data_IF_784269413038
#
_entry.id   IF_784269413038
#
_cell.length_a   1.000
_cell.length_b   1.000
_cell.length_c   1.000
_cell.angle_alpha   90.00
_cell.angle_beta   90.00
_cell.angle_gamma   90.00
#
_symmetry.space_group_name_H-M   'P 1'
#
loop_
_entity.id
_entity.type
_entity.pdbx_description
1 polymer ?
#
# COMPACT_ATOMS: atom_id res chain seq x y z
N UNK A 1 -4.12 -0.64 20.81
CA UNK A 1 -2.46 -0.27 20.09
C UNK A 1 -2.46 1.36 20.33
N UNK A 2 -1.66 1.72 21.22
CA UNK A 2 -1.91 3.18 21.62
C UNK A 2 -0.42 4.05 20.50
N UNK A 3 -0.66 4.74 19.27
CA UNK A 3 -0.07 5.35 18.83
C UNK A 3 0.51 6.69 19.70
N UNK A 4 1.93 6.85 19.88
CA UNK A 4 2.70 7.46 20.35
C UNK A 4 2.41 9.17 19.43
N UNK A 5 1.19 9.72 19.28
CA UNK A 5 0.77 11.31 18.99
C UNK A 5 1.82 11.75 19.66
N UNK A 6 2.92 12.09 19.35
CA UNK A 6 4.20 12.48 19.97
C UNK A 6 4.69 13.96 19.33
N UNK A 7 3.56 14.61 18.23
CA UNK A 7 3.82 15.59 17.79
C UNK A 7 2.65 16.64 18.21
N UNK A 8 2.66 17.89 18.12
CA UNK A 8 1.31 18.39 18.20
C UNK A 8 1.16 19.26 16.53
N UNK A 9 2.32 18.72 15.68
CA UNK A 9 1.84 19.41 14.55
C UNK A 9 1.52 17.99 13.90
N UNK A 10 1.28 16.83 14.35
CA UNK A 10 0.89 15.75 13.59
C UNK A 10 -0.77 15.64 13.85
N UNK A 11 -1.49 15.50 12.47
CA UNK A 11 -3.01 15.00 12.45
C UNK A 11 -3.53 13.62 13.25
N UNK A 12 -4.04 13.37 12.99
CA UNK A 12 -4.60 11.90 13.35
C UNK A 12 -4.66 10.90 12.58
N UNK A 13 -4.14 11.00 11.30
CA UNK A 13 -4.02 10.77 9.94
C UNK A 13 -2.18 10.50 9.49
N UNK A 14 -1.49 10.84 10.77
CA UNK A 14 -0.19 10.92 10.72
C UNK A 14 0.36 9.69 10.86
N UNK A 15 -0.21 8.45 11.69
CA UNK A 15 0.44 7.10 12.12
C UNK A 15 -0.31 6.34 11.89
N UNK A 16 -1.09 6.25 10.56
CA UNK A 16 -2.27 5.12 9.94
C UNK A 16 -1.86 4.86 8.10
N UNK A 17 -1.68 3.53 8.31
CA UNK A 17 -2.02 3.69 6.51
C UNK A 17 -3.65 3.75 6.40
N UNK A 18 -3.61 4.55 5.40
CA UNK A 18 -5.16 4.60 5.01
C UNK A 18 -5.69 4.04 4.35
N UNK A 19 -6.43 2.85 5.20
CA UNK A 19 -6.76 1.31 4.74
C UNK A 19 -8.30 1.88 4.80
N UNK A 20 -8.83 2.15 3.37
CA UNK A 20 -10.27 2.03 3.80
C UNK A 20 -10.92 2.03 2.19
N UNK A 21 -9.84 2.09 1.24
CA UNK A 21 -9.98 2.30 -0.33
C UNK A 21 -11.01 3.64 -0.92
N UNK A 22 -11.26 4.47 0.23
CA UNK A 22 -11.87 5.83 -0.19
C UNK A 22 -10.98 6.27 -1.31
N UNK A 23 -11.99 6.68 -2.42
CA UNK A 23 -11.31 7.70 -3.76
C UNK A 23 -10.51 8.80 -3.02
N UNK A 24 -10.81 9.52 -2.53
CA UNK A 24 -9.78 10.72 -1.79
C UNK A 24 -8.57 10.43 -0.96
N UNK A 25 -8.15 9.02 -0.46
CA UNK A 25 -6.93 8.64 0.51
C UNK A 25 -6.18 7.59 -0.60
N UNK A 26 -5.06 8.42 -1.22
CA UNK A 26 -4.36 7.93 -2.39
C UNK A 26 -2.80 8.04 -1.54
N UNK A 27 -2.63 8.76 -0.86
CA UNK A 27 -1.46 9.27 -0.41
C UNK A 27 -0.49 8.31 -0.39
N UNK A 28 -0.64 7.22 0.66
CA UNK A 28 0.38 6.16 0.69
C UNK A 28 0.49 5.36 -0.87
N UNK A 29 -0.08 5.21 -1.67
CA UNK A 29 -0.17 5.04 -3.11
C UNK A 29 0.91 5.75 -3.83
N UNK A 30 0.43 7.05 -3.93
CA UNK A 30 1.24 8.01 -4.80
C UNK A 30 2.88 7.86 -4.03
N UNK A 31 2.71 7.53 -2.46
CA UNK A 31 4.15 7.61 -1.91
C UNK A 31 4.97 6.24 -2.66
N UNK A 32 4.24 4.98 -2.78
CA UNK A 32 4.69 3.97 -3.16
C UNK A 32 4.56 4.25 -4.48
N UNK A 33 4.48 4.53 -5.42
CA UNK A 33 4.56 5.11 -6.72
C UNK A 33 6.05 5.68 -6.87
N UNK A 34 6.22 6.52 -6.18
CA UNK A 34 7.23 8.15 -5.82
C UNK A 34 8.56 6.97 -5.69
N UNK A 35 8.22 6.29 -4.57
CA UNK A 35 9.51 5.16 -4.05
C UNK A 35 10.05 4.70 -5.29
N UNK A 36 9.38 3.61 -6.15
CA UNK A 36 9.46 2.77 -7.15
C UNK A 36 10.13 4.31 -8.26
N UNK A 37 9.59 5.05 -8.74
CA UNK A 37 10.22 6.26 -9.30
C UNK A 37 11.68 6.34 -9.31
N UNK A 38 11.69 6.69 -8.05
CA UNK A 38 13.39 7.36 -7.64
C UNK A 38 14.24 6.38 -7.38
N UNK A 39 13.67 5.03 -7.26
CA UNK A 39 14.90 4.08 -7.00
C UNK A 39 14.97 3.46 -8.55
N UNK A 40 14.02 3.89 -9.31
CA UNK A 40 14.14 3.49 -10.68
C UNK A 40 15.46 4.46 -11.56
N UNK A 41 15.79 5.92 -10.96
CA UNK A 41 16.76 6.43 -11.61
C UNK A 41 17.90 6.00 -11.29
N UNK A 42 17.63 5.47 -10.15
CA UNK A 42 19.41 5.26 -9.68
C UNK A 42 19.72 3.90 -9.84
N UNK A 43 18.66 3.19 -9.71
CA UNK A 43 19.32 1.84 -9.71
C UNK A 43 18.25 0.77 -11.05
N UNK A 44 18.74 -0.21 -11.34
CA UNK A 44 18.47 -1.28 -12.05
C UNK A 44 17.17 -2.05 -12.11
N UNK A 45 16.30 -1.41 -11.63
CA UNK A 45 14.78 -1.98 -11.75
C UNK A 45 14.09 -2.93 -12.10
N UNK A 46 13.67 -3.90 -12.04
CA UNK A 46 13.04 -4.49 -13.37
C UNK A 46 11.14 -4.51 -12.75
N UNK A 47 11.24 -3.83 -13.47
CA UNK A 47 9.33 -2.89 -13.16
C UNK A 47 8.24 -3.90 -13.50
N UNK A 48 8.49 -5.37 -14.16
CA UNK A 48 7.43 -6.33 -14.11
C UNK A 48 7.83 -7.28 -13.20
N UNK A 49 8.67 -6.63 -12.47
CA UNK A 49 9.21 -7.99 -11.09
C UNK A 49 8.88 -7.16 -9.47
N UNK A 50 8.18 -6.43 -9.60
CA UNK A 50 7.67 -5.41 -8.31
C UNK A 50 7.04 -6.02 -7.76
N UNK A 51 7.01 -6.27 -5.96
CA UNK A 51 6.98 -7.19 -5.04
C UNK A 51 6.64 -6.10 -3.69
N UNK A 52 5.02 -6.15 -3.20
CA UNK A 52 5.06 -5.88 -1.74
C UNK A 52 5.23 -6.73 -0.85
N UNK A 53 5.69 -6.44 0.39
CA UNK A 53 5.52 -7.58 1.43
C UNK A 53 5.21 -6.68 2.44
N UNK A 54 4.22 -6.89 3.54
CA UNK A 54 3.33 -6.25 4.60
C UNK A 54 3.46 -7.35 6.10
N UNK A 55 3.40 -6.74 7.45
CA UNK A 55 3.66 -7.37 8.74
C UNK A 55 2.47 -6.22 8.99
N UNK A 56 1.39 -7.23 9.67
CA UNK A 56 0.33 -6.10 10.65
C UNK A 56 -0.25 -5.34 9.84
N UNK A 57 -0.32 -3.93 10.41
CA UNK A 57 -1.15 -2.65 9.47
C UNK A 57 -0.75 -2.36 8.37
N UNK A 58 0.84 -3.39 8.14
CA UNK A 58 1.71 -3.06 6.98
C UNK A 58 1.14 -4.15 5.95
N UNK A 59 0.56 -5.46 5.97
CA UNK A 59 -0.13 -6.03 5.84
C UNK A 59 -1.66 -6.10 5.07
N UNK A 60 -2.32 -5.26 6.06
CA UNK A 60 -3.62 -4.58 5.44
C UNK A 60 -3.26 -3.74 4.50
N UNK A 61 -1.94 -3.09 4.29
CA UNK A 61 -1.89 -2.01 3.04
C UNK A 61 -1.20 -2.92 2.14
N UNK A 62 -0.70 -3.68 1.57
CA UNK A 62 -0.90 -5.09 0.93
C UNK A 62 -1.98 -5.36 -0.37
N UNK A 63 -2.91 -5.44 0.59
CA UNK A 63 -4.51 -5.10 0.14
C UNK A 63 -4.55 -3.55 -0.85
N UNK A 64 -3.95 -2.67 -0.20
CA UNK A 64 -4.76 -1.82 -0.84
C UNK A 64 -3.49 -1.48 -2.26
N UNK A 65 -2.38 -2.11 -2.54
CA UNK A 65 -1.46 -2.36 -3.40
C UNK A 65 -2.01 -2.83 -4.46
N UNK A 66 -2.20 -4.47 -3.81
CA UNK A 66 -3.23 -5.48 -4.78
C UNK A 66 -4.29 -4.60 -5.47
N UNK A 67 -5.43 -3.98 -4.19
CA UNK A 67 -6.83 -3.19 -5.50
C UNK A 67 -6.47 -1.93 -6.34
N UNK A 68 -5.13 -1.00 -5.56
CA UNK A 68 -5.17 0.02 -6.35
C UNK A 68 -4.03 0.38 -7.38
N UNK A 69 -3.04 -0.54 -7.07
CA UNK A 69 -1.51 -0.54 -7.86
C UNK A 69 -1.17 -1.93 -8.20
N UNK A 70 -1.93 -2.97 -8.62
CA UNK A 70 -1.87 -3.53 -9.76
C UNK A 70 -1.75 -3.96 -11.30
N UNK A 71 -1.60 -2.26 -11.83
CA UNK A 71 -0.97 -1.85 -12.85
C UNK A 71 0.66 -1.84 -12.70
N UNK A 72 1.36 -2.13 -11.20
CA UNK A 72 2.21 -1.53 -10.78
C UNK A 72 3.41 -2.85 -10.36
N UNK A 73 2.38 -3.29 -9.61
CA UNK A 73 2.75 -4.72 -8.63
C UNK A 73 2.42 -5.77 -9.06
N UNK A 74 3.30 -6.86 -9.44
CA UNK A 74 3.22 -8.28 -10.17
C UNK A 74 2.61 -8.93 -8.79
N UNK A 75 2.82 -8.90 -7.69
CA UNK A 75 2.26 -9.91 -6.52
C UNK A 75 2.45 -8.59 -5.01
N UNK A 76 1.87 -9.58 -4.32
CA UNK A 76 2.04 -9.27 -3.03
C UNK A 76 1.94 -10.18 -2.05
N UNK A 77 2.39 -10.13 -0.45
CA UNK A 77 2.44 -10.65 0.42
C UNK A 77 2.07 -10.19 1.88
N UNK A 78 1.62 -11.03 2.82
CA UNK A 78 0.38 -10.34 3.56
C UNK A 78 0.50 -11.31 5.03
N UNK A 79 1.79 -10.76 6.14
CA UNK A 79 1.98 -11.55 7.15
C UNK A 79 1.16 -10.84 8.39
N UNK A 80 0.09 -11.40 9.12
CA UNK A 80 -0.61 -10.89 10.35
C UNK A 80 -1.18 -9.51 10.53
N UNK A 81 -2.07 -9.32 9.09
CA UNK A 81 -2.96 -8.59 9.48
C UNK A 81 -4.37 -9.18 8.53
N UNK A 82 -5.29 -8.21 8.37
CA UNK A 82 -6.63 -8.67 7.96
C UNK A 82 -6.46 -8.10 6.50
N UNK A 83 -7.16 -8.90 5.43
CA UNK A 83 -7.67 -8.51 4.32
C UNK A 83 -9.58 -7.77 4.66
N UNK A 84 -9.88 -6.39 3.79
CA UNK A 84 -10.58 -5.82 3.68
C UNK A 84 -11.59 -6.76 3.63
N UNK A 85 -13.03 -6.82 3.95
CA UNK A 85 -14.10 -7.97 3.08
C UNK A 85 -14.79 -7.46 2.26
N UNK A 86 -15.43 -5.81 2.67
CA UNK A 86 -15.85 -4.85 1.29
C UNK A 86 -15.02 -2.86 1.54
N UNK A 87 -13.95 -3.01 0.80
CA UNK A 87 -13.43 -2.13 0.19
C UNK A 87 -14.31 -1.04 -0.49
N UNK A 88 -14.37 0.23 0.13
CA UNK A 88 -15.00 1.09 -0.75
C UNK A 88 -14.74 1.30 -2.27
N UNK A 89 -13.74 0.73 -2.75
CA UNK A 89 -13.09 1.12 -4.30
C UNK A 89 -12.06 -0.54 -4.23
N UNK A 90 -11.84 -0.45 -5.94
CA UNK A 90 -11.13 -1.48 -6.28
C UNK A 90 -10.91 -1.60 -7.46
N UNK A 91 -9.85 -0.87 -7.50
CA UNK A 91 -9.82 -0.84 -9.43
C UNK A 91 -9.01 -1.80 -9.67
N UNK A 92 -9.40 -3.41 -9.93
CA UNK A 92 -8.46 -4.24 -10.22
C UNK A 92 -8.28 -4.37 -12.02
N UNK A 93 -7.42 -4.23 -13.01
CA UNK A 93 -7.14 -4.17 -13.80
C UNK A 93 -6.54 -5.38 -14.79
N UNK A 94 -6.57 -6.53 -13.72
CA UNK A 94 -5.90 -7.81 -14.14
C UNK A 94 -6.03 -8.57 -12.80
N UNK A 95 -5.24 -10.29 -12.63
CA UNK A 95 -4.90 -10.61 -11.80
C UNK A 95 -3.83 -10.66 -11.47
N UNK A 96 -3.82 -10.75 -9.86
CA UNK A 96 -2.73 -10.23 -9.31
C UNK A 96 -2.89 -11.63 -8.22
N UNK A 97 -1.46 -11.80 -7.67
CA UNK A 97 -0.95 -13.16 -6.75
C UNK A 97 -1.25 -12.44 -4.90
N UNK A 98 -1.70 -13.21 -4.97
CA UNK A 98 -1.57 -12.53 -2.76
C UNK A 98 -1.38 -13.52 -2.29
N UNK A 99 -0.59 -13.63 -1.66
CA UNK A 99 0.17 -14.61 -0.44
C UNK A 99 -0.39 -14.21 0.86
#
# INVERSE_FOLDING_TARGET
MAYVIADSDRTAAEGEWFLNTAATSKEDNYFSEAIVRELSLSYCIDEDRLYAIGYSLGSMYTYEIACQLNHRFAAVASFAGTMPVSPQTCNLYGSMAVM
#
